data_IF_291692321860
#
_entry.id   IF_291692321860
#
_cell.length_a   1.000
_cell.length_b   1.000
_cell.length_c   1.000
_cell.angle_alpha   90.00
_cell.angle_beta   90.00
_cell.angle_gamma   90.00
#
_symmetry.space_group_name_H-M   'P 1'
#
loop_
_entity.id
_entity.type
_entity.pdbx_description
1 polymer ?
#
# COMPACT_ATOMS: atom_id res chain seq x y z
N UNK A 1 27.94 10.81 -1.31
CA UNK A 1 27.68 9.28 -0.58
C UNK A 1 27.15 8.85 -1.97
N UNK A 2 27.00 7.07 -2.03
CA UNK A 2 26.03 6.39 -2.73
C UNK A 2 25.70 5.36 -2.56
N UNK A 3 24.21 5.25 -3.04
CA UNK A 3 22.95 4.39 -2.68
C UNK A 3 22.52 3.36 -3.37
N UNK A 4 22.40 2.02 -3.16
CA UNK A 4 21.98 1.28 -4.16
C UNK A 4 20.78 0.40 -3.46
N UNK A 5 20.65 0.12 -4.05
CA UNK A 5 18.98 -0.57 -3.74
C UNK A 5 19.06 -2.47 -3.78
N UNK A 6 19.16 -3.30 -2.98
CA UNK A 6 20.23 -4.37 -2.05
C UNK A 6 18.78 -5.41 -3.00
N UNK A 7 17.63 -4.84 -2.27
CA UNK A 7 16.22 -6.02 -2.28
C UNK A 7 15.03 -4.86 -1.51
N UNK A 8 13.60 -5.86 -2.11
CA UNK A 8 12.40 -5.15 -1.82
C UNK A 8 11.62 -6.25 -1.77
N UNK A 9 10.35 -6.07 -1.50
CA UNK A 9 8.99 -6.88 -1.72
C UNK A 9 8.93 -6.89 -2.86
N UNK A 10 8.86 -8.20 -3.83
CA UNK A 10 7.80 -8.13 -5.00
C UNK A 10 6.52 -7.28 -4.89
N UNK A 11 6.47 -6.23 -6.12
CA UNK A 11 5.10 -5.49 -6.10
C UNK A 11 4.74 -4.66 -4.41
N UNK A 12 5.37 -4.26 -3.68
CA UNK A 12 5.17 -4.11 -2.86
C UNK A 12 3.60 -2.52 -2.38
N UNK A 13 3.61 -1.94 -4.01
CA UNK A 13 2.36 -1.20 -3.76
C UNK A 13 1.29 -2.23 -4.13
N UNK A 14 1.32 -2.94 -4.63
CA UNK A 14 0.18 -4.08 -4.74
C UNK A 14 -0.32 -5.06 -3.44
N UNK A 15 1.04 -5.80 -3.02
CA UNK A 15 0.53 -5.64 -1.88
C UNK A 15 -0.22 -4.98 -0.41
N UNK A 16 0.58 -4.03 -0.34
CA UNK A 16 -0.06 -2.38 0.38
C UNK A 16 -1.61 -2.43 0.01
N UNK A 17 -1.76 -2.14 -1.35
CA UNK A 17 -3.09 -2.02 -1.65
C UNK A 17 -4.27 -3.42 -1.20
N UNK A 18 -3.35 -4.70 -1.18
CA UNK A 18 -4.09 -5.67 -1.28
C UNK A 18 -4.79 -5.81 0.62
N UNK A 19 -3.69 -5.47 1.18
CA UNK A 19 -3.98 -5.10 2.95
C UNK A 19 -5.10 -4.07 2.94
N UNK A 20 -4.89 -2.96 2.03
CA UNK A 20 -5.89 -1.76 2.59
C UNK A 20 -7.18 -2.19 2.03
N UNK A 21 -7.30 -3.32 0.94
CA UNK A 21 -8.92 -3.51 0.53
C UNK A 21 -9.28 -4.63 1.43
N UNK A 22 -8.57 -5.33 2.12
CA UNK A 22 -9.17 -6.76 3.08
C UNK A 22 -9.48 -5.45 4.30
N UNK A 23 -8.97 -4.98 4.91
CA UNK A 23 -9.27 -4.03 5.84
C UNK A 23 -11.14 -2.79 5.13
N UNK A 24 -11.10 -3.00 3.97
CA UNK A 24 -12.48 -2.44 3.42
C UNK A 24 -13.32 -3.07 2.54
N UNK A 25 -14.33 -4.03 2.96
CA UNK A 25 -15.15 -4.85 1.97
C UNK A 25 -15.39 -4.05 0.81
N UNK A 26 -16.32 -3.08 1.17
CA UNK A 26 -16.87 -1.99 0.01
C UNK A 26 -15.83 -1.42 -0.70
N UNK A 27 -14.95 -1.53 -0.83
CA UNK A 27 -13.64 -1.13 -1.86
C UNK A 27 -12.66 -2.07 -2.72
N UNK A 28 -13.43 -3.53 -2.44
CA UNK A 28 -12.49 -4.75 -2.62
C UNK A 28 -11.77 -4.59 -4.26
N UNK A 29 -12.61 -4.09 -5.29
CA UNK A 29 -12.55 -4.09 -6.46
C UNK A 29 -11.84 -2.97 -6.77
N UNK A 30 -11.14 -1.88 -6.31
CA UNK A 30 -11.02 -0.39 -6.72
C UNK A 30 -9.60 -0.96 -7.33
N UNK A 31 -9.10 -0.34 -8.81
CA UNK A 31 -7.70 -0.71 -9.19
C UNK A 31 -6.70 -0.22 -9.16
N UNK A 32 -6.92 1.46 -8.28
CA UNK A 32 -6.18 2.47 -8.27
C UNK A 32 -5.84 2.27 -6.91
N UNK A 33 -4.04 1.71 -6.74
CA UNK A 33 -3.43 1.84 -6.02
C UNK A 33 -2.97 3.00 -5.37
N UNK A 34 -2.52 4.15 -6.41
CA UNK A 34 -2.12 5.13 -5.62
C UNK A 34 -3.07 5.84 -4.77
N UNK A 35 -4.77 6.37 -5.24
CA UNK A 35 -5.61 6.73 -4.44
C UNK A 35 -5.82 6.27 -3.25
N UNK A 36 -5.51 5.13 -3.42
CA UNK A 36 -5.90 4.06 -2.11
C UNK A 36 -4.97 4.32 -1.07
N UNK A 37 -3.58 4.34 -1.33
CA UNK A 37 -2.52 4.40 -0.60
C UNK A 37 -2.65 6.06 0.12
N UNK A 38 -3.17 7.11 -1.02
CA UNK A 38 -2.95 8.23 -0.25
C UNK A 38 -4.11 8.51 0.50
N UNK A 39 -5.07 7.77 0.71
CA UNK A 39 -6.19 7.69 1.60
C UNK A 39 -5.80 7.55 2.45
N UNK A 40 -5.05 5.75 2.51
CA UNK A 40 -4.57 5.41 3.87
C UNK A 40 -3.91 6.33 5.04
N UNK A 41 -2.94 7.12 3.87
CA UNK A 41 -2.02 7.98 4.31
C UNK A 41 -2.74 9.42 5.18
N UNK A 42 -3.77 10.15 4.66
CA UNK A 42 -4.84 11.19 4.48
C UNK A 42 -5.43 10.64 6.41
N UNK A 43 -5.72 9.40 6.72
CA UNK A 43 -6.98 8.80 7.40
C UNK A 43 -5.76 8.31 8.81
N UNK A 44 -4.22 8.26 8.22
CA UNK A 44 -3.63 7.38 9.53
C UNK A 44 -3.69 6.03 9.72
N UNK A 45 -4.10 5.22 8.52
CA UNK A 45 -3.97 3.78 8.26
C UNK A 45 -2.52 3.64 8.20
N UNK A 46 -1.56 3.95 8.80
CA UNK A 46 -0.14 3.31 8.78
C UNK A 46 -0.14 2.03 9.03
N UNK A 47 -0.72 1.10 9.67
CA UNK A 47 -0.41 -0.32 9.53
C UNK A 47 0.07 -1.00 8.17
N UNK A 48 -0.51 -0.64 7.08
CA UNK A 48 -0.90 -0.99 5.56
C UNK A 48 0.63 -0.15 5.08
N UNK A 49 1.37 0.05 5.72
CA UNK A 49 2.77 0.48 5.08
C UNK A 49 3.94 -0.65 6.03
N UNK A 50 4.01 -1.11 6.54
CA UNK A 50 4.52 -2.17 8.23
C UNK A 50 4.30 -3.36 7.92
N UNK A 51 4.58 -4.03 6.76
CA UNK A 51 3.97 -4.93 6.15
C UNK A 51 5.38 -5.92 5.23
#
# INVERSE_FOLDING_TARGET
>A
MHVKLQSHTPDPEAFMAYVARVSNPANQSNPDHGRLLRYCIRHGHWSVFEH
#
